data_IF_350105780527
#
_entry.id   IF_350105780527
#
_cell.length_a   1.000
_cell.length_b   1.000
_cell.length_c   1.000
_cell.angle_alpha   90.00
_cell.angle_beta   90.00
_cell.angle_gamma   90.00
#
_symmetry.space_group_name_H-M   'P 1'
#
loop_
_entity.id
_entity.type
_entity.pdbx_description
1 polymer ?
#
# COMPACT_ATOMS: atom_id res chain seq x y z
N UNK A 1 4.51 23.32 -17.46
CA UNK A 1 3.49 22.98 -16.71
C UNK A 1 3.67 21.29 -16.64
N UNK A 2 4.35 20.65 -17.10
CA UNK A 2 4.71 19.25 -17.23
C UNK A 2 5.32 18.77 -16.09
N UNK A 3 6.27 19.85 -15.21
CA UNK A 3 6.45 18.98 -13.88
C UNK A 3 5.70 19.19 -12.59
N UNK A 4 4.38 19.75 -12.39
CA UNK A 4 3.92 19.61 -11.67
C UNK A 4 3.37 18.16 -11.51
N UNK A 5 2.72 17.56 -12.74
CA UNK A 5 2.02 16.44 -12.38
C UNK A 5 3.06 15.26 -12.35
N UNK A 6 4.51 14.98 -12.20
CA UNK A 6 5.13 14.28 -12.38
C UNK A 6 5.69 14.41 -10.40
N UNK A 7 5.12 15.53 -9.87
CA UNK A 7 5.01 15.28 -8.11
C UNK A 7 3.57 15.15 -6.99
N UNK A 8 2.75 14.39 -8.00
CA UNK A 8 1.49 13.41 -7.25
C UNK A 8 2.01 11.99 -6.80
N UNK A 9 2.08 11.72 -5.69
CA UNK A 9 2.58 10.23 -5.35
C UNK A 9 0.67 9.82 -5.09
N UNK A 10 0.36 8.20 -5.96
CA UNK A 10 -0.51 7.73 -5.77
C UNK A 10 -0.19 6.71 -5.57
N UNK A 11 -1.44 5.64 -4.59
CA UNK A 11 -1.62 4.64 -3.89
C UNK A 11 -2.74 4.21 -3.51
N UNK A 12 -2.36 2.82 -2.98
CA UNK A 12 -3.72 2.16 -2.56
C UNK A 12 -3.95 2.26 -1.14
N UNK A 13 -4.91 2.54 -0.34
CA UNK A 13 -4.91 3.02 0.99
C UNK A 13 -5.60 2.21 1.71
N UNK A 14 -5.46 1.18 2.73
CA UNK A 14 -6.16 0.48 3.63
C UNK A 14 -6.68 1.45 4.81
N UNK A 15 -7.74 0.88 4.94
CA UNK A 15 -8.45 1.43 6.45
C UNK A 15 -7.77 0.62 7.51
N UNK A 16 -7.21 1.34 7.97
CA UNK A 16 -6.41 0.47 8.88
C UNK A 16 -7.28 0.67 10.14
N UNK A 17 -8.16 1.00 10.27
CA UNK A 17 -9.50 1.14 11.08
C UNK A 17 -9.88 -0.72 11.48
N UNK A 18 -9.96 -1.20 10.10
CA UNK A 18 -10.21 -2.37 9.37
C UNK A 18 -9.31 -3.77 10.43
N UNK A 19 -10.40 -4.73 11.06
CA UNK A 19 -9.38 -5.38 12.30
C UNK A 19 -8.52 -6.37 11.52
N UNK A 20 -8.53 -6.66 9.70
CA UNK A 20 -8.02 -7.39 8.99
C UNK A 20 -6.66 -6.92 8.45
N UNK A 21 -6.89 -5.76 8.76
CA UNK A 21 -5.22 -4.58 8.21
C UNK A 21 -4.71 -3.73 9.08
N UNK A 22 -4.83 -4.27 10.80
CA UNK A 22 -4.29 -3.29 11.78
C UNK A 22 -3.23 -4.02 11.63
N UNK A 23 -2.36 -5.70 11.19
CA UNK A 23 -1.25 -5.83 11.36
C UNK A 23 -0.73 -5.33 10.12
N UNK A 24 0.52 -4.93 10.29
CA UNK A 24 1.04 -4.18 9.46
C UNK A 24 1.70 -5.45 8.29
N UNK A 25 2.04 -7.06 9.29
CA UNK A 25 2.09 -8.28 8.39
C UNK A 25 1.21 -8.37 7.18
N UNK A 26 -0.03 -8.31 7.20
CA UNK A 26 -1.33 -8.32 6.54
C UNK A 26 -0.95 -7.04 5.79
N UNK A 27 -0.91 -6.03 5.87
CA UNK A 27 -0.64 -4.96 4.60
C UNK A 27 0.49 -5.07 3.89
N UNK A 28 1.58 -5.49 4.65
CA UNK A 28 3.13 -5.74 3.84
C UNK A 28 2.81 -6.84 2.52
N UNK A 29 2.08 -7.89 2.95
CA UNK A 29 1.55 -9.08 2.28
C UNK A 29 0.84 -9.03 1.05
N UNK A 30 0.05 -8.21 1.41
CA UNK A 30 -0.74 -7.52 0.04
C UNK A 30 0.09 -6.51 -0.96
N UNK A 31 0.64 -5.83 -0.31
CA UNK A 31 1.72 -4.74 -0.77
C UNK A 31 2.84 -5.81 -1.82
N UNK A 32 3.16 -6.46 -1.63
CA UNK A 32 3.94 -7.48 -2.69
C UNK A 32 2.98 -8.08 -3.25
N UNK A 33 1.68 -8.64 -3.93
CA UNK A 33 1.16 -8.79 -4.20
C UNK A 33 0.57 -8.36 -5.62
N UNK A 34 0.89 -7.26 -5.46
CA UNK A 34 0.70 -5.59 -6.77
C UNK A 34 2.31 -5.73 -7.72
N UNK A 35 2.39 -6.43 -8.82
CA UNK A 35 3.37 -6.34 -9.90
C UNK A 35 3.49 -4.91 -10.47
N UNK A 36 4.02 -3.68 -9.69
CA UNK A 36 4.02 -2.68 -10.48
C UNK A 36 4.81 -2.64 -11.82
N UNK A 37 5.73 -3.51 -11.74
CA UNK A 37 6.77 -3.49 -12.90
C UNK A 37 5.85 -3.81 -14.03
N UNK A 38 5.56 -5.20 -13.86
CA UNK A 38 4.31 -5.91 -15.09
C UNK A 38 3.54 -4.81 -15.15
N UNK A 39 2.95 -4.21 -14.52
CA UNK A 39 1.45 -3.63 -14.57
C UNK A 39 1.84 -1.80 -15.08
N UNK A 40 2.71 -1.74 -14.95
CA UNK A 40 3.65 0.19 -15.38
C UNK A 40 4.04 -0.81 -16.82
N UNK A 41 4.65 -1.62 -17.12
CA UNK A 41 5.19 -2.08 -18.63
C UNK A 41 3.99 -1.96 -19.57
N UNK A 42 3.29 -3.08 -18.78
CA UNK A 42 1.90 -3.46 -20.19
C UNK A 42 0.78 -2.47 -20.21
N UNK A 43 0.70 -2.05 -19.10
CA UNK A 43 -0.76 -1.10 -19.07
C UNK A 43 -0.79 0.25 -19.01
N UNK A 44 0.73 1.02 -18.64
CA UNK A 44 0.73 2.03 -18.11
C UNK A 44 2.05 2.55 -19.14
N UNK A 45 2.41 1.88 -19.79
CA UNK A 45 3.80 2.40 -20.71
C UNK A 45 5.00 3.05 -20.57
N UNK A 46 4.95 2.44 -19.54
CA UNK A 46 6.22 2.82 -18.33
C UNK A 46 5.99 3.95 -18.36
N UNK A 47 5.15 4.65 -18.04
CA UNK A 47 5.15 6.35 -17.48
C UNK A 47 5.32 6.36 -15.98
N UNK A 48 4.96 5.39 -14.99
CA UNK A 48 5.47 5.74 -13.78
C UNK A 48 6.35 5.16 -12.84
N UNK A 49 6.86 5.97 -11.68
CA UNK A 49 8.50 5.42 -11.08
C UNK A 49 7.52 4.57 -9.67
N UNK A 50 7.91 3.62 -8.94
CA UNK A 50 7.65 2.98 -8.03
C UNK A 50 7.73 3.76 -7.22
N UNK A 51 7.24 4.18 -5.96
CA UNK A 51 7.29 5.11 -4.73
C UNK A 51 8.53 4.48 -4.04
N UNK A 52 9.31 5.30 -3.16
CA UNK A 52 10.41 4.95 -2.24
C UNK A 52 10.27 5.50 -1.14
N UNK A 53 9.55 7.09 -1.35
CA UNK A 53 9.45 7.94 0.08
C UNK A 53 8.30 8.37 -0.65
N UNK A 54 7.75 9.33 0.61
CA UNK A 54 6.64 10.52 0.36
C UNK A 54 7.38 11.55 0.04
N UNK A 55 8.60 11.81 0.12
CA UNK A 55 9.48 12.98 -0.44
C UNK A 55 9.73 12.35 -1.85
N UNK A 56 9.86 11.63 -2.55
CA UNK A 56 10.87 11.29 -3.75
C UNK A 56 10.21 12.33 -4.92
N UNK A 57 12.24 12.26 -5.16
CA UNK A 57 12.28 13.27 -6.10
C UNK A 57 12.62 14.69 -5.48
N UNK A 58 13.00 14.65 -4.39
CA UNK A 58 13.24 16.07 -3.46
C UNK A 58 14.17 15.58 -2.44
N UNK A 59 15.30 16.83 -2.16
CA UNK A 59 16.41 16.44 -1.37
C UNK A 59 16.05 15.77 -0.08
N UNK A 60 14.32 15.66 0.75
CA UNK A 60 13.66 15.28 1.74
C UNK A 60 14.00 13.70 1.56
N UNK A 61 14.19 13.00 0.11
CA UNK A 61 13.80 11.93 0.75
C UNK A 61 14.60 10.89 0.77
N UNK A 62 14.50 9.94 1.65
CA UNK A 62 15.56 9.55 2.57
C UNK A 62 16.70 8.01 1.41
N UNK A 63 17.32 8.39 1.42
CA UNK A 63 18.55 7.88 -0.16
C UNK A 63 19.74 6.70 1.19
N UNK A 64 19.73 7.02 2.43
CA UNK A 64 20.58 6.57 3.27
C UNK A 64 20.01 6.21 4.75
N UNK A 65 20.26 5.03 5.65
CA UNK A 65 19.78 4.93 6.65
C UNK A 65 20.10 6.62 7.72
N UNK A 66 19.42 6.58 8.52
CA UNK A 66 19.27 7.98 9.73
C UNK A 66 20.95 8.21 9.42
N UNK A 67 21.08 9.47 9.96
CA UNK A 67 22.82 10.16 10.20
C UNK A 67 22.63 10.33 11.74
N UNK A 68 24.05 9.95 12.42
CA UNK A 68 24.04 10.19 13.76
C UNK A 68 22.92 11.32 14.34
N UNK A 69 22.91 12.91 13.57
CA UNK A 69 22.17 13.46 14.33
C UNK A 69 20.57 13.50 14.28
N UNK A 70 20.28 12.66 13.47
CA UNK A 70 19.05 11.90 13.14
C UNK A 70 18.53 10.90 14.18
N UNK A 71 19.35 10.14 14.15
CA UNK A 71 19.45 9.00 15.17
C UNK A 71 19.23 9.18 16.41
N UNK A 72 19.54 10.35 17.23
CA UNK A 72 19.69 10.88 18.37
C UNK A 72 18.48 11.69 18.60
N UNK A 73 17.62 11.51 17.52
CA UNK A 73 16.03 12.63 17.83
C UNK A 73 15.60 10.97 17.80
N UNK A 74 15.69 10.27 17.15
CA UNK A 74 14.44 8.81 16.92
C UNK A 74 14.95 7.86 18.09
N UNK A 75 16.08 7.83 18.68
CA UNK A 75 16.36 7.08 20.00
C UNK A 75 15.20 7.16 20.77
N UNK A 76 14.35 7.93 21.57
CA UNK A 76 13.59 8.01 22.06
C UNK A 76 12.37 7.42 22.19
N UNK A 77 12.24 6.47 20.40
CA UNK A 77 11.62 6.39 19.83
C UNK A 77 11.10 4.35 19.93
N UNK A 78 12.49 4.41 20.12
CA UNK A 78 13.22 3.02 20.19
C UNK A 78 12.23 1.82 21.09
N UNK A 79 11.46 1.00 20.28
CA UNK A 79 10.52 0.45 20.71
C UNK A 79 8.73 0.39 20.28
N UNK A 80 8.95 1.94 20.02
CA UNK A 80 7.29 2.11 19.38
C UNK A 80 6.99 2.39 18.05
N UNK A 81 8.33 2.09 17.23
CA UNK A 81 8.35 2.27 15.89
C UNK A 81 9.29 1.13 15.82
N UNK A 82 9.06 0.47 14.31
CA UNK A 82 10.13 -0.52 13.86
C UNK A 82 11.39 -0.39 13.68
N UNK A 83 12.13 -1.14 14.50
CA UNK A 83 13.60 -1.29 14.01
C UNK A 83 14.26 -1.13 12.95
N UNK A 84 13.36 -0.96 12.19
CA UNK A 84 13.95 -1.07 10.66
C UNK A 84 14.03 0.17 10.47
N UNK A 85 13.33 1.37 11.07
CA UNK A 85 13.50 2.66 10.80
C UNK A 85 14.85 3.37 11.11
N UNK A 86 15.20 2.65 12.05
CA UNK A 86 17.15 3.25 12.42
C UNK A 86 17.71 2.22 11.99
N UNK A 87 17.95 1.45 10.62
CA UNK A 87 18.86 0.82 10.14
C UNK A 87 18.99 0.68 8.77
N UNK A 88 17.67 0.88 8.44
CA UNK A 88 17.10 0.71 6.99
C UNK A 88 16.55 1.58 6.00
N UNK A 89 16.53 2.08 4.65
CA UNK A 89 15.69 2.51 3.79
C UNK A 89 14.74 1.83 3.62
N UNK A 90 13.45 2.49 3.24
CA UNK A 90 12.70 1.51 3.03
C UNK A 90 12.17 1.52 1.57
N UNK A 91 12.15 0.45 0.76
CA UNK A 91 12.19 -0.20 -0.09
C UNK A 91 10.87 -0.58 -0.38
N UNK A 92 9.96 0.03 -1.37
CA UNK A 92 8.83 -0.73 -1.97
C UNK A 92 9.10 -2.08 -2.38
N UNK A 93 8.28 -3.24 -2.44
CA UNK A 93 8.39 -4.64 -3.04
C UNK A 93 8.74 -4.45 -4.84
N UNK A 94 9.74 -4.92 -5.11
CA UNK A 94 10.16 -4.78 -7.07
C UNK A 94 10.00 -6.62 -6.96
N UNK A 95 9.62 -6.42 -8.45
CA UNK A 95 9.26 -7.84 -9.17
C UNK A 95 10.39 -7.84 -10.35
N UNK A 96 10.04 -9.18 -11.17
CA UNK A 96 11.04 -8.82 -11.88
C UNK A 96 10.06 -8.51 -13.85
N UNK A 97 8.72 -7.98 -13.47
CA UNK A 97 8.14 -7.72 -14.25
C UNK A 97 7.43 -8.65 -15.56
N UNK A 98 7.40 -10.19 -14.78
CA UNK A 98 7.07 -11.33 -15.43
C UNK A 98 5.34 -11.42 -15.95
N UNK A 99 4.76 -10.57 -14.76
CA UNK A 99 3.76 -11.14 -14.38
C UNK A 99 3.70 -12.44 -13.46
N UNK A 100 4.51 -13.31 -13.15
CA UNK A 100 4.56 -14.10 -12.78
C UNK A 100 5.61 -13.97 -11.24
N UNK A 101 4.79 -14.05 -10.26
CA UNK A 101 5.37 -13.61 -8.77
C UNK A 101 5.24 -14.26 -7.55
N UNK A 102 5.49 -15.81 -7.77
CA UNK A 102 5.29 -16.75 -6.85
C UNK A 102 6.44 -16.87 -5.83
N UNK A 103 7.52 -15.98 -6.10
CA UNK A 103 8.23 -15.39 -5.16
C UNK A 103 7.65 -14.59 -3.90
N UNK A 104 6.98 -13.79 -4.13
CA UNK A 104 6.12 -12.32 -3.07
C UNK A 104 4.67 -13.55 -3.04
N UNK A 105 4.49 -14.44 -3.38
CA UNK A 105 3.36 -14.91 -3.08
C UNK A 105 3.48 -15.73 -1.96
N UNK A 106 4.70 -16.52 -1.96
CA UNK A 106 5.20 -17.58 -0.70
C UNK A 106 5.71 -16.58 0.62
N UNK A 107 6.47 -15.22 0.07
CA UNK A 107 6.80 -14.32 1.33
C UNK A 107 5.22 -13.33 1.65
N UNK A 108 4.26 -13.28 1.16
CA UNK A 108 3.23 -13.04 1.34
C UNK A 108 2.58 -14.02 2.27
N UNK A 109 2.62 -15.16 1.92
CA UNK A 109 1.82 -16.63 2.93
C UNK A 109 2.70 -16.42 4.16
N UNK A 110 3.84 -16.54 4.04
CA UNK A 110 4.27 -16.50 5.04
C UNK A 110 4.30 -15.56 6.12
N UNK A 111 3.77 -13.90 5.28
CA UNK A 111 4.02 -12.79 6.27
C UNK A 111 2.16 -13.06 7.03
N UNK A 112 1.22 -13.84 5.86
CA UNK A 112 -0.20 -13.58 6.60
C UNK A 112 -0.29 -14.53 7.75
N UNK A 113 0.44 -15.99 7.98
CA UNK A 113 0.71 -17.11 8.34
C UNK A 113 1.19 -16.57 9.90
N UNK A 114 2.29 -15.63 9.93
CA UNK A 114 2.54 -15.16 10.99
C UNK A 114 2.03 -13.92 11.55
N UNK A 115 0.20 -13.63 10.56
CA UNK A 115 -0.29 -12.79 11.40
C UNK A 115 -1.79 -13.17 11.70
N UNK A 116 -1.62 -14.90 11.63
CA UNK A 116 -2.59 -15.88 12.26
C UNK A 116 -3.45 -16.00 11.26
N UNK A 117 -3.72 -15.71 9.50
CA UNK A 117 -4.12 -16.43 8.60
C UNK A 117 -3.70 -17.50 7.73
N UNK A 118 -4.18 -18.69 7.94
CA UNK A 118 -4.20 -19.81 7.45
C UNK A 118 -5.03 -20.26 6.71
N UNK A 119 -4.95 -21.20 5.04
CA UNK A 119 -5.26 -21.83 4.46
C UNK A 119 -6.31 -22.54 4.71
N UNK A 120 -7.42 -22.83 4.27
CA UNK A 120 -8.98 -23.62 4.23
C UNK A 120 -9.85 -23.31 3.11
N UNK A 121 -8.80 -24.81 2.74
CA UNK A 121 -9.81 -25.32 1.19
C UNK A 121 -8.93 -23.95 0.22
N UNK A 122 -9.67 -23.58 -0.25
CA UNK A 122 -8.82 -22.18 -1.52
C UNK A 122 -9.26 -20.85 -0.85
N UNK A 123 -9.59 -20.65 0.32
CA UNK A 123 -9.31 -19.33 1.34
C UNK A 123 -8.59 -19.51 2.53
N UNK A 124 -8.06 -18.39 2.45
CA UNK A 124 -7.60 -17.70 3.78
C UNK A 124 -8.36 -17.08 4.76
N UNK A 125 -7.86 -17.59 5.93
CA UNK A 125 -9.24 -17.51 6.80
C UNK A 125 -8.15 -17.38 8.29
N UNK A 126 -8.93 -15.95 9.59
CA UNK A 126 -8.68 -15.72 10.39
C UNK A 126 -8.78 -17.19 11.82
N UNK A 127 -8.68 -16.96 12.86
CA UNK A 127 -9.06 -17.95 13.81
C UNK A 127 -10.42 -18.22 14.18
N UNK A 128 -11.32 -17.15 13.72
CA UNK A 128 -12.77 -17.26 13.78
C UNK A 128 -13.54 -18.16 12.65
N UNK A 129 -12.37 -18.42 11.69
CA UNK A 129 -12.47 -19.00 10.28
C UNK A 129 -13.21 -17.83 9.12
N UNK A 130 -13.39 -16.98 9.52
CA UNK A 130 -13.13 -15.80 8.65
C UNK A 130 -12.50 -15.43 7.09
N UNK A 131 -13.01 -15.54 6.35
CA UNK A 131 -12.04 -15.48 5.05
C UNK A 131 -11.31 -13.90 4.76
N UNK A 132 -9.81 -13.81 4.13
CA UNK A 132 -9.69 -12.58 4.34
C UNK A 132 -10.08 -11.88 2.60
N UNK A 133 -11.09 -11.29 2.86
CA UNK A 133 -12.11 -10.81 1.73
C UNK A 133 -12.24 -9.13 2.29
N UNK A 134 -12.19 -8.07 1.13
CA UNK A 134 -12.18 -7.25 1.34
C UNK A 134 -12.40 -6.21 -0.16
N UNK A 135 -13.27 -4.95 -0.01
CA UNK A 135 -13.42 -4.37 -1.09
C UNK A 135 -12.22 -2.95 -1.52
N UNK A 136 -12.47 -3.16 -2.61
CA UNK A 136 -11.71 -2.26 -3.55
C UNK A 136 -12.94 -1.19 -3.75
N UNK A 137 -13.13 0.56 -3.03
CA UNK A 137 -13.73 1.38 -3.50
C UNK A 137 -13.44 2.13 -4.83
N UNK A 138 -14.11 2.06 -5.91
CA UNK A 138 -13.30 3.34 -6.93
C UNK A 138 -14.37 4.08 -7.73
N UNK A 139 -14.23 5.15 -8.21
CA UNK A 139 -14.91 6.06 -8.71
C UNK A 139 -14.55 6.33 -10.15
N UNK A 140 -13.49 5.81 -10.52
CA UNK A 140 -12.76 6.14 -11.98
C UNK A 140 -12.85 4.69 -12.50
N UNK A 141 -13.62 5.14 -13.92
CA UNK A 141 -13.86 3.97 -14.64
C UNK A 141 -12.31 3.21 -15.38
N UNK A 142 -11.33 3.49 -15.62
CA UNK A 142 -10.24 3.19 -15.94
C UNK A 142 -9.18 2.32 -14.97
N UNK A 143 -9.73 2.77 -14.07
CA UNK A 143 -8.93 1.95 -12.85
C UNK A 143 -8.96 0.17 -12.50
N UNK A 144 -10.66 0.25 -12.90
CA UNK A 144 -10.38 -1.31 -12.49
C UNK A 144 -9.81 -2.08 -13.86
N UNK A 145 -9.94 -1.81 -14.59
CA UNK A 145 -8.30 -2.53 -15.64
C UNK A 145 -6.34 -2.79 -14.59
N UNK A 146 -7.05 -1.94 -13.91
CA UNK A 146 -5.30 -2.19 -13.34
C UNK A 146 -5.21 -3.23 -12.45
N UNK A 147 -6.46 -3.16 -11.80
CA UNK A 147 -6.50 -4.18 -10.71
C UNK A 147 -6.98 -5.23 -10.90
N UNK A 148 -7.26 -6.18 -12.05
CA UNK A 148 -7.40 -7.32 -12.34
C UNK A 148 -6.35 -8.32 -12.39
N UNK A 149 -5.24 -7.80 -12.76
CA UNK A 149 -3.76 -8.82 -12.28
C UNK A 149 -3.56 -8.42 -10.88
N UNK A 150 -4.19 -7.72 -10.22
CA UNK A 150 -4.00 -7.64 -8.29
C UNK A 150 -4.89 -8.47 -8.25
N UNK A 151 -6.01 -8.70 -8.47
CA UNK A 151 -7.22 -9.07 -8.36
C UNK A 151 -6.87 -10.99 -8.30
N UNK A 152 -6.40 -11.18 -9.72
CA UNK A 152 -5.95 -12.67 -9.93
C UNK A 152 -4.40 -13.28 -9.00
N UNK A 153 -3.84 -12.15 -8.87
CA UNK A 153 -2.65 -12.65 -7.68
C UNK A 153 -3.19 -13.11 -6.29
N UNK A 154 -3.98 -11.96 -6.05
CA UNK A 154 -4.71 -12.71 -4.44
C UNK A 154 -5.32 -13.88 -4.19
N UNK A 155 -6.39 -14.00 -5.46
CA UNK A 155 -6.74 -14.77 -5.81
C UNK A 155 -6.33 -16.33 -5.38
N UNK A 156 -5.19 -16.38 -6.04
CA UNK A 156 -4.06 -17.88 -6.09
C UNK A 156 -3.54 -18.12 -4.57
N UNK A 157 -3.48 -17.16 -4.07
CA UNK A 157 -3.28 -17.70 -2.59
C UNK A 157 -4.52 -17.45 -1.58
N UNK A 158 -5.60 -17.84 -2.15
CA UNK A 158 -7.11 -17.88 -1.08
C UNK A 158 -7.41 -16.10 -0.65
N UNK A 159 -6.87 -15.21 -1.46
CA UNK A 159 -7.58 -13.87 -1.01
C UNK A 159 -8.63 -13.36 -2.03
N UNK A 160 -9.55 -12.89 -1.63
CA UNK A 160 -11.30 -12.04 -2.44
C UNK A 160 -10.32 -10.81 -2.27
N UNK A 161 -10.89 -10.23 -3.57
CA UNK A 161 -10.76 -8.82 -3.56
C UNK A 161 -11.92 -8.72 -4.42
N UNK A 162 -12.61 -7.37 -4.17
CA UNK A 162 -14.21 -7.12 -4.74
C UNK A 162 -13.96 -5.98 -5.35
N UNK A 163 -13.87 -5.33 -6.14
CA UNK A 163 -14.07 -4.50 -7.16
C UNK A 163 -15.75 -3.36 -7.16
N UNK A 164 -15.65 -2.62 -6.50
CA UNK A 164 -16.77 -1.94 -6.48
C UNK A 164 -16.76 -0.42 -6.92
N UNK A 165 -17.43 -0.13 -8.05
CA UNK A 165 -17.29 1.14 -8.82
C UNK A 165 -18.81 1.80 -8.15
N UNK A 166 -18.80 3.35 -7.68
CA UNK A 166 -19.54 4.11 -7.54
C UNK A 166 -19.71 5.49 -8.01
N UNK A 167 -20.29 6.39 -7.40
CA UNK A 167 -19.93 7.99 -8.27
C UNK A 167 -19.26 8.15 -7.49
N UNK A 168 -18.86 9.78 -8.34
CA UNK A 168 -17.80 10.33 -7.00
C UNK A 168 -18.72 11.10 -5.98
N UNK A 169 -19.87 11.40 -5.60
CA UNK A 169 -19.95 11.68 -4.75
C UNK A 169 -20.40 10.70 -3.22
N UNK A 170 -20.87 9.81 -3.56
CA UNK A 170 -21.02 8.55 -2.81
C UNK A 170 -19.45 8.31 -2.73
N UNK A 171 -18.60 8.06 -3.49
CA UNK A 171 -17.33 8.19 -3.47
C UNK A 171 -16.45 9.18 -2.44
N UNK A 172 -16.62 10.23 -1.92
CA UNK A 172 -16.15 11.23 -1.05
C UNK A 172 -16.49 11.08 0.03
N UNK A 173 -17.94 11.32 -0.08
CA UNK A 173 -18.55 10.37 1.24
C UNK A 173 -18.37 9.60 2.41
N UNK A 174 -18.15 8.44 1.42
CA UNK A 174 -17.69 7.32 2.29
C UNK A 174 -16.34 7.62 2.58
N UNK A 175 -15.60 7.78 1.99
CA UNK A 175 -13.86 8.48 2.27
C UNK A 175 -13.82 9.22 3.15
N UNK A 176 -15.03 10.28 3.74
CA UNK A 176 -15.03 11.25 4.89
C UNK A 176 -15.50 10.31 6.17
N UNK A 177 -16.75 9.31 5.84
CA UNK A 177 -17.06 8.65 6.83
C UNK A 177 -16.20 7.09 7.32
N UNK A 178 -14.93 7.37 6.42
CA UNK A 178 -13.98 6.13 7.00
C UNK A 178 -14.84 4.34 6.48
N UNK A 179 -15.78 4.52 5.41
CA UNK A 179 -16.74 3.92 5.38
C UNK A 179 -15.97 2.78 3.96
N UNK A 180 -14.88 2.20 4.04
CA UNK A 180 -14.00 1.74 2.66
C UNK A 180 -13.60 0.58 3.53
N UNK A 181 -12.72 -0.32 2.57
CA UNK A 181 -11.76 -1.20 3.12
C UNK A 181 -10.50 -0.83 2.37
N UNK A 182 -10.69 -1.07 0.95
CA UNK A 182 -9.24 0.01 0.11
C UNK A 182 -9.53 0.76 -0.44
N UNK A 183 -9.23 1.57 -1.20
CA UNK A 183 -9.55 3.09 -2.10
C UNK A 183 -7.95 3.24 -2.49
N UNK A 184 -8.06 3.61 -3.38
CA UNK A 184 -6.88 4.91 -4.17
C UNK A 184 -7.28 6.50 -3.75
N UNK A 185 -6.16 7.25 -3.37
CA UNK A 185 -5.57 8.17 -3.14
C UNK A 185 -4.54 9.13 -3.95
N UNK A 186 -4.53 10.08 -4.93
CA UNK A 186 -3.16 10.79 -4.36
C UNK A 186 -3.02 12.37 -3.74
N UNK A 187 -1.95 11.76 -3.49
CA UNK A 187 -1.12 12.99 -2.71
C UNK A 187 -0.41 13.83 -3.03
N UNK A 188 -0.85 15.31 -2.91
CA UNK A 188 0.00 15.96 -3.59
C UNK A 188 1.56 16.33 -2.65
N UNK A 189 2.73 16.00 -3.60
CA UNK A 189 4.06 16.28 -2.94
C UNK A 189 4.39 16.79 -2.94
N UNK A 190 4.81 18.14 -2.05
CA UNK A 190 5.71 19.38 -2.20
C UNK A 190 6.95 19.03 -1.48
N UNK A 191 7.84 20.09 -2.24
CA UNK A 191 9.25 19.92 -1.70
C UNK A 191 9.33 20.03 -0.07
N UNK A 192 8.58 20.94 0.39
CA UNK A 192 8.62 20.93 2.03
C UNK A 192 7.82 20.44 2.61
N UNK A 193 7.56 19.76 3.52
CA UNK A 193 6.75 19.48 4.78
C UNK A 193 5.44 20.34 4.65
N UNK A 194 4.48 20.22 4.47
CA UNK A 194 2.95 21.10 4.82
C UNK A 194 1.86 20.53 5.61
N UNK A 195 0.82 21.22 5.54
CA UNK A 195 -0.61 21.03 6.24
C UNK A 195 -0.87 19.69 5.79
N UNK A 196 -0.25 19.23 3.94
CA UNK A 196 -0.41 17.90 3.36
C UNK A 196 -0.29 16.28 3.81
N UNK A 197 0.99 16.66 4.44
CA UNK A 197 1.49 15.36 5.55
C UNK A 197 0.73 15.25 6.71
N UNK A 198 0.31 16.31 7.36
CA UNK A 198 -0.54 16.47 8.41
C UNK A 198 -1.81 15.52 8.15
N UNK A 199 -2.50 15.90 6.74
CA UNK A 199 -3.52 15.36 6.82
C UNK A 199 -3.38 13.87 6.52
N UNK A 200 -2.67 13.84 5.66
CA UNK A 200 -2.25 12.22 5.58
C UNK A 200 -2.25 11.60 6.36
N UNK A 201 -1.19 12.01 7.03
CA UNK A 201 -0.62 10.86 8.62
C UNK A 201 -1.71 10.68 9.27
N UNK A 202 -2.93 11.63 9.47
CA UNK A 202 -4.39 11.49 10.63
C UNK A 202 -4.93 10.90 10.02
N UNK A 203 -5.60 11.18 8.48
CA UNK A 203 -5.99 9.91 8.21
C UNK A 203 -5.66 8.48 7.30
N UNK A 204 -5.18 8.60 7.31
CA UNK A 204 -4.42 7.49 7.06
C UNK A 204 -3.72 6.09 7.97
N UNK A 205 -3.03 6.88 9.41
CA UNK A 205 -2.87 6.13 10.24
C UNK A 205 -3.32 6.35 11.61
N UNK A 206 -3.24 5.67 12.55
CA UNK A 206 -3.65 5.72 13.83
C UNK A 206 -2.32 6.51 14.84
N UNK A 207 -1.94 7.61 14.28
CA UNK A 207 -0.77 8.29 14.74
C UNK A 207 -1.46 9.50 15.85
#
# INVERSE_FOLDING_TARGET
ASDVYKRQAQGYVFNVQKPMFKDRRVRQALAMLWDFEWANRQMMRNMYIRQQSFFSNSPLAASQPPPPEELAILEPLRGQVPDEVFTQVFKAPVTDGSGMIRDKQLQALALLEAAGWTPKGDKLVNADGEPLEFTFLNAQAGLERLLLPYKRNLAQIGITLNIRRIDSSQYVNRIMARDYDMIVIGFPVTTSPGMELYNCLLYTSDA
#
